data_IF_398745283135
#
_entry.id   IF_398745283135
#
_cell.length_a   1.000
_cell.length_b   1.000
_cell.length_c   1.000
_cell.angle_alpha   90.00
_cell.angle_beta   90.00
_cell.angle_gamma   90.00
#
_symmetry.space_group_name_H-M   'P 1'
#
loop_
_entity.id
_entity.type
_entity.pdbx_description
1 polymer ?
#
# COMPACT_ATOMS: atom_id res chain seq x y z
N UNK A 1 20.70 -19.62 -1.82
CA UNK A 1 19.78 -18.73 -2.16
C UNK A 1 19.96 -17.35 -0.95
N UNK A 2 20.29 -16.02 -1.77
CA UNK A 2 20.50 -15.06 -0.35
C UNK A 2 19.35 -14.70 0.29
N UNK A 3 19.90 -14.59 1.54
CA UNK A 3 18.71 -14.16 2.62
C UNK A 3 17.38 -12.68 1.75
N UNK A 4 18.42 -12.03 1.40
CA UNK A 4 17.75 -10.49 0.33
C UNK A 4 16.36 -11.75 -0.70
N UNK A 5 16.97 -12.29 -1.39
CA UNK A 5 16.22 -13.33 -2.41
C UNK A 5 14.83 -13.87 -1.72
N UNK A 6 15.38 -14.98 -0.72
CA UNK A 6 14.05 -15.11 -0.02
C UNK A 6 13.10 -14.13 0.64
N UNK A 7 13.81 -13.23 1.27
CA UNK A 7 12.75 -11.93 1.76
C UNK A 7 11.75 -11.65 0.57
N UNK A 8 12.48 -10.77 -0.42
CA UNK A 8 11.56 -10.39 -1.51
C UNK A 8 10.53 -11.01 -2.17
N UNK A 9 11.01 -12.35 -2.42
CA UNK A 9 9.86 -13.69 -2.54
C UNK A 9 8.70 -13.93 -2.33
N UNK A 10 9.08 -13.64 -0.65
CA UNK A 10 8.26 -14.28 0.12
C UNK A 10 7.67 -12.80 0.72
N UNK A 11 7.42 -11.69 0.08
CA UNK A 11 6.70 -10.38 0.62
C UNK A 11 5.43 -10.25 0.98
N UNK A 12 4.48 -10.41 1.88
CA UNK A 12 3.33 -10.57 1.40
C UNK A 12 2.18 -9.30 0.88
N UNK A 13 1.32 -9.25 0.27
CA UNK A 13 1.03 -8.13 -0.52
C UNK A 13 0.66 -6.58 0.76
N UNK A 14 0.50 -6.88 1.55
CA UNK A 14 -0.01 -6.18 3.07
C UNK A 14 0.94 -5.38 3.24
N UNK A 15 2.23 -5.86 3.11
CA UNK A 15 3.59 -5.01 3.87
C UNK A 15 3.14 -3.76 4.43
N UNK A 16 2.92 -3.02 3.44
CA UNK A 16 2.59 -1.38 3.97
C UNK A 16 1.44 -1.49 4.10
N UNK A 17 0.77 -1.76 4.85
CA UNK A 17 0.35 -1.51 6.02
C UNK A 17 0.74 -1.29 7.55
N UNK A 18 1.96 -1.31 7.75
CA UNK A 18 2.98 -1.00 8.38
C UNK A 18 3.15 0.15 8.41
N UNK A 19 3.50 0.78 7.18
CA UNK A 19 3.44 2.48 6.74
C UNK A 19 2.44 2.88 6.78
N UNK A 20 1.25 2.53 6.36
CA UNK A 20 -0.09 3.34 6.79
C UNK A 20 -0.08 3.49 8.22
N UNK A 21 -0.22 2.60 8.83
CA UNK A 21 -0.29 2.46 10.93
C UNK A 21 1.13 3.23 11.01
N UNK A 22 2.31 3.29 10.87
CA UNK A 22 2.90 4.28 11.55
C UNK A 22 2.73 5.76 10.91
N UNK A 23 2.44 5.71 9.78
CA UNK A 23 2.19 7.25 9.16
C UNK A 23 1.22 7.87 9.78
N UNK A 24 0.12 7.21 9.74
CA UNK A 24 -1.60 7.66 10.99
C UNK A 24 -0.91 8.07 12.27
N UNK A 25 0.22 6.95 13.17
CA UNK A 25 -0.01 7.42 14.41
C UNK A 25 1.01 8.67 14.32
N UNK A 26 2.06 8.94 12.99
CA UNK A 26 3.04 10.30 12.96
C UNK A 26 1.74 11.42 13.16
N UNK A 27 0.74 11.18 12.04
CA UNK A 27 0.05 12.33 11.77
C UNK A 27 -0.72 12.77 13.13
N UNK A 28 -1.33 12.01 13.59
CA UNK A 28 -2.23 12.06 14.84
C UNK A 28 -1.56 12.63 16.21
N UNK A 29 -0.07 12.53 16.26
CA UNK A 29 1.25 13.15 17.08
C UNK A 29 1.35 14.57 16.82
N UNK A 30 1.56 14.65 15.68
CA UNK A 30 1.63 16.01 14.89
C UNK A 30 1.01 16.90 15.17
N UNK A 31 -0.83 16.71 14.86
CA UNK A 31 -1.62 17.43 15.18
C UNK A 31 -1.87 17.87 16.50
N UNK A 32 -1.28 17.16 17.60
CA UNK A 32 -1.09 16.97 18.92
C UNK A 32 -0.12 17.85 19.63
N UNK A 33 0.91 18.53 18.55
CA UNK A 33 1.87 19.41 19.05
C UNK A 33 3.27 18.55 19.24
N UNK A 34 2.73 17.27 19.22
CA UNK A 34 4.26 16.19 19.61
C UNK A 34 5.13 15.64 18.66
N UNK A 35 5.84 16.90 17.91
CA UNK A 35 6.73 17.29 16.97
C UNK A 35 7.77 16.11 16.49
N UNK A 36 8.01 16.11 17.90
CA UNK A 36 9.35 14.90 18.32
C UNK A 36 9.25 13.58 17.64
N UNK A 37 8.27 13.40 18.57
CA UNK A 37 8.02 11.20 18.25
C UNK A 37 7.08 11.31 17.12
N UNK A 38 6.39 12.13 16.63
CA UNK A 38 5.88 12.32 15.03
C UNK A 38 7.31 12.08 13.74
N UNK A 39 8.08 13.10 14.11
CA UNK A 39 9.00 13.27 12.97
C UNK A 39 9.64 11.58 13.17
N UNK A 40 10.08 11.25 14.20
CA UNK A 40 10.62 9.72 14.18
C UNK A 40 9.96 8.56 13.49
N UNK A 41 8.69 8.83 13.82
CA UNK A 41 8.03 7.76 13.42
C UNK A 41 7.38 8.03 11.59
N UNK A 42 7.48 8.80 10.90
CA UNK A 42 7.82 10.11 9.76
C UNK A 42 9.19 9.01 9.08
N UNK A 43 9.83 9.19 9.45
CA UNK A 43 11.70 8.87 8.83
C UNK A 43 11.42 7.44 9.13
N UNK A 44 10.87 6.47 10.14
CA UNK A 44 10.15 5.32 10.26
C UNK A 44 9.57 4.86 8.55
N UNK A 45 8.37 5.31 9.11
CA UNK A 45 7.40 5.10 7.81
C UNK A 45 7.80 5.35 6.59
N UNK A 46 9.08 6.47 6.13
CA UNK A 46 9.19 6.96 4.80
C UNK A 46 10.50 5.84 4.76
N UNK A 47 11.23 5.33 5.67
CA UNK A 47 12.56 4.31 4.94
C UNK A 47 11.34 3.11 4.32
N UNK A 48 11.35 2.79 5.43
CA UNK A 48 9.40 1.62 5.22
C UNK A 48 9.33 1.40 4.14
N UNK A 49 8.77 2.22 3.64
CA UNK A 49 7.97 2.64 2.51
C UNK A 49 8.93 2.56 0.86
N UNK A 50 10.44 3.12 1.33
CA UNK A 50 11.10 3.27 -0.14
C UNK A 50 11.79 1.90 0.00
N UNK A 51 11.85 1.29 1.21
CA UNK A 51 12.71 -0.30 1.27
C UNK A 51 11.59 -1.65 0.89
N UNK A 52 10.29 -1.15 0.91
CA UNK A 52 9.10 -2.11 0.38
C UNK A 52 8.68 -2.15 -1.05
N UNK A 53 9.31 -0.30 -1.51
CA UNK A 53 8.79 -0.22 -3.06
C UNK A 53 9.49 -0.87 -3.52
N UNK A 54 11.40 -1.04 -3.35
CA UNK A 54 12.48 -1.32 -3.90
C UNK A 54 11.96 -2.77 -4.14
N UNK A 55 11.53 -3.94 -2.77
CA UNK A 55 11.36 -4.93 -2.64
C UNK A 55 10.63 -5.19 -3.45
N UNK A 56 8.89 -4.76 -3.80
CA UNK A 56 7.89 -4.79 -4.58
C UNK A 56 8.51 -4.92 -5.95
N UNK A 57 9.19 -3.83 -6.50
CA UNK A 57 9.82 -3.66 -7.55
C UNK A 57 10.71 -4.80 -8.16
N UNK A 58 11.55 -4.84 -6.97
CA UNK A 58 12.51 -6.67 -7.32
C UNK A 58 11.62 -7.70 -7.63
N UNK A 59 10.87 -7.86 -6.73
CA UNK A 59 9.85 -8.91 -6.82
C UNK A 59 8.92 -9.12 -8.45
N UNK A 60 8.44 -7.89 -8.77
CA UNK A 60 7.85 -7.54 -10.34
C UNK A 60 8.85 -8.18 -11.52
N UNK A 61 9.63 -7.61 -11.08
CA UNK A 61 11.03 -7.77 -11.97
C UNK A 61 11.50 -8.97 -12.05
N UNK A 62 11.58 -10.04 -11.03
CA UNK A 62 11.92 -11.58 -10.94
C UNK A 62 11.50 -12.46 -10.65
N UNK A 63 10.15 -12.02 -9.97
CA UNK A 63 9.08 -12.77 -9.62
C UNK A 63 8.00 -12.60 -10.27
N UNK A 64 7.52 -12.13 -11.66
CA UNK A 64 6.44 -11.49 -11.60
C UNK A 64 5.02 -12.65 -11.79
N UNK A 65 5.94 -13.80 -11.76
CA UNK A 65 4.38 -15.06 -12.05
C UNK A 65 3.56 -14.86 -10.87
N UNK A 66 4.48 -15.00 -9.71
CA UNK A 66 4.20 -14.88 -7.90
C UNK A 66 2.93 -14.04 -7.78
N UNK A 67 4.06 -12.61 -8.16
CA UNK A 67 2.63 -11.02 -8.10
C UNK A 67 1.36 -11.52 -8.72
N UNK A 68 1.37 -12.14 -10.00
CA UNK A 68 0.26 -11.85 -10.74
C UNK A 68 -0.50 -13.52 -10.04
N UNK A 69 0.13 -14.43 -9.53
CA UNK A 69 -0.69 -15.52 -8.44
C UNK A 69 -1.34 -14.90 -7.41
N UNK A 70 -0.60 -14.21 -6.85
CA UNK A 70 -1.07 -13.27 -5.60
C UNK A 70 -2.17 -12.23 -5.92
N UNK A 71 -1.94 -11.75 -7.26
CA UNK A 71 -3.54 -10.88 -7.92
C UNK A 71 -5.14 -11.84 -8.08
N UNK A 72 -4.60 -12.84 -8.11
CA UNK A 72 -5.84 -13.67 -8.77
C UNK A 72 -6.01 -14.75 -7.40
N UNK A 73 -5.46 -14.74 -5.86
CA UNK A 73 -6.13 -14.66 -5.07
C UNK A 73 -6.63 -14.12 -4.55
N UNK A 74 -8.22 -14.40 -3.90
CA UNK A 74 -8.57 -12.64 -3.55
C UNK A 74 -8.32 -12.97 -2.17
N UNK A 75 -7.28 -13.39 -1.02
CA UNK A 75 -7.03 -13.24 0.27
C UNK A 75 -5.90 -12.14 0.10
N UNK A 76 -4.93 -12.41 -0.89
CA UNK A 76 -3.98 -11.36 -1.27
C UNK A 76 -3.88 -10.19 -1.93
N UNK A 77 -5.00 -10.68 -2.72
CA UNK A 77 -4.93 -9.33 -3.95
C UNK A 77 -5.79 -7.83 -3.12
N UNK A 78 -6.06 -8.23 -2.44
CA UNK A 78 -6.61 -6.46 -1.73
C UNK A 78 -5.52 -5.82 -0.83
N UNK A 79 -4.51 -7.11 -0.22
CA UNK A 79 -3.29 -6.28 0.25
C UNK A 79 -2.69 -5.60 -0.19
N UNK A 80 -2.62 -5.61 -1.68
CA UNK A 80 -1.52 -4.76 -2.77
C UNK A 80 -2.14 -3.03 -2.48
N UNK A 81 -3.55 -2.83 -2.26
CA UNK A 81 -4.53 -1.29 -1.76
C UNK A 81 -3.28 -0.56 -0.38
N UNK A 82 -3.00 -2.05 0.12
CA UNK A 82 -2.25 -1.03 1.19
C UNK A 82 -0.94 -0.15 0.93
N UNK A 83 -0.18 -0.45 -0.46
CA UNK A 83 0.45 0.42 -0.43
C UNK A 83 -0.28 1.93 -0.91
N UNK A 84 -1.34 1.92 -1.82
CA UNK A 84 -1.59 3.34 -2.04
C UNK A 84 -2.11 3.98 -0.92
N UNK A 85 -3.01 3.07 0.16
CA UNK A 85 -3.18 3.88 1.75
C UNK A 85 -1.94 4.32 2.49
N UNK A 86 -0.67 3.93 2.49
CA UNK A 86 0.41 4.45 2.66
C UNK A 86 1.06 5.15 2.44
N UNK A 87 0.72 4.96 0.63
CA UNK A 87 1.55 6.26 -0.39
C UNK A 87 0.68 7.77 0.22
N UNK A 88 -0.55 7.36 0.44
CA UNK A 88 -1.47 8.47 0.51
C UNK A 88 -1.12 9.09 2.28
N UNK A 89 -1.27 8.03 3.13
CA UNK A 89 -0.62 8.94 3.85
C UNK A 89 0.31 9.62 4.60
N UNK A 90 1.63 8.75 3.83
CA UNK A 90 2.75 9.88 3.70
C UNK A 90 2.65 11.24 2.87
N UNK A 91 1.94 11.12 1.54
CA UNK A 91 1.36 12.47 1.19
C UNK A 91 0.79 13.45 1.96
N UNK A 92 -0.88 13.46 3.02
CA UNK A 92 -1.17 13.46 3.63
C UNK A 92 0.64 14.58 4.72
N UNK A 93 1.36 13.95 5.03
CA UNK A 93 2.10 14.14 6.52
C UNK A 93 3.03 15.26 5.83
N UNK A 94 3.36 14.96 4.21
CA UNK A 94 4.51 15.66 3.81
C UNK A 94 3.77 16.71 3.16
N UNK A 95 2.75 17.00 3.46
CA UNK A 95 2.29 18.54 2.27
C UNK A 95 2.82 19.49 2.61
N UNK A 96 3.10 19.69 3.86
CA UNK A 96 3.22 21.67 4.67
C UNK A 96 4.83 21.21 4.26
N UNK A 97 5.46 20.10 4.31
CA UNK A 97 7.05 20.69 4.65
C UNK A 97 7.88 19.65 3.24
N UNK A 98 7.10 19.45 2.59
CA UNK A 98 7.74 18.60 1.14
C UNK A 98 6.61 18.45 -0.11
N UNK A 99 5.76 19.67 -0.98
CA UNK A 99 4.83 19.46 -1.61
C UNK A 99 4.83 18.81 -2.68
N UNK A 100 5.96 19.11 -3.46
CA UNK A 100 6.11 18.43 -4.29
C UNK A 100 6.19 16.71 -4.15
N UNK A 101 6.76 16.15 -3.06
CA UNK A 101 7.20 14.82 -2.77
C UNK A 101 5.51 14.29 -2.60
N UNK A 102 4.83 15.03 -1.92
CA UNK A 102 3.50 14.58 -1.24
C UNK A 102 2.68 14.87 -2.96
N UNK A 103 3.18 16.12 -4.13
CA UNK A 103 2.39 15.32 -4.67
C UNK A 103 2.20 14.21 -5.78
N UNK A 104 3.82 13.71 -5.70
CA UNK A 104 4.18 12.83 -6.68
C UNK A 104 4.17 11.50 -5.84
N UNK A 105 3.73 11.32 -4.47
CA UNK A 105 3.18 10.12 -3.94
C UNK A 105 1.88 9.64 -3.77
N UNK A 106 0.81 11.32 -4.47
CA UNK A 106 -0.55 11.06 -4.74
C UNK A 106 -0.78 10.96 -6.05
N UNK A 107 0.07 11.72 -6.77
CA UNK A 107 0.13 11.19 -8.59
C UNK A 107 -0.06 9.17 -8.72
N UNK A 108 1.36 8.79 -7.88
CA UNK A 108 1.64 7.47 -7.61
C UNK A 108 0.76 6.47 -7.58
N UNK A 109 -0.02 6.88 -6.22
CA UNK A 109 -1.58 6.06 -5.76
C UNK A 109 -2.10 5.84 -6.87
N UNK A 110 -3.08 7.47 -6.92
CA UNK A 110 -4.14 7.76 -7.94
C UNK A 110 -3.63 6.31 -9.45
N UNK A 111 -2.27 6.48 -9.61
CA UNK A 111 -2.81 5.78 -11.03
C UNK A 111 -2.27 3.97 -10.22
N UNK A 112 -1.33 3.76 -9.19
CA UNK A 112 -1.63 2.75 -8.79
C UNK A 112 -3.05 2.02 -8.44
N UNK A 113 -3.23 2.80 -7.53
CA UNK A 113 -5.22 2.98 -7.17
C UNK A 113 -6.25 2.55 -8.69
N UNK A 114 -6.06 3.40 -9.32
CA UNK A 114 -6.36 3.17 -11.20
C UNK A 114 -6.29 1.35 -11.58
N UNK A 115 -5.01 1.58 -11.38
CA UNK A 115 -4.80 -0.08 -12.49
C UNK A 115 -5.36 -1.28 -11.38
N UNK A 116 -5.20 -1.20 -9.78
CA UNK A 116 -5.60 -2.08 -8.79
C UNK A 116 -7.37 -2.06 -8.53
N UNK A 117 -7.80 -0.84 -8.59
CA UNK A 117 -9.21 -0.77 -8.93
C UNK A 117 -9.52 -1.80 -9.89
N UNK A 118 -9.25 -1.92 -11.06
CA UNK A 118 -9.88 -2.15 -12.24
C UNK A 118 -9.23 -4.36 -12.30
N UNK A 119 -7.64 -4.21 -12.07
CA UNK A 119 -7.23 -5.80 -12.34
C UNK A 119 -7.35 -6.47 -11.08
N UNK A 120 -8.04 -6.10 -10.17
CA UNK A 120 -8.16 -7.13 -8.84
C UNK A 120 -9.74 -7.69 -8.90
N UNK A 121 -10.61 -6.19 -8.90
CA UNK A 121 -12.05 -7.08 -9.32
C UNK A 121 -12.10 -7.88 -10.27
N UNK A 122 -11.61 -7.66 -11.27
CA UNK A 122 -11.47 -7.87 -12.64
C UNK A 122 -11.47 -9.43 -12.42
N UNK A 123 -9.74 -9.81 -11.83
CA UNK A 123 -9.31 -10.91 -11.09
C UNK A 123 -10.13 -12.33 -10.20
N UNK A 124 -10.61 -11.05 -9.63
CA UNK A 124 -11.36 -11.84 -8.44
C UNK A 124 -13.30 -12.50 -9.07
N UNK A 125 -13.54 -11.68 -10.44
CA UNK A 125 -14.52 -12.20 -11.07
C UNK A 125 -14.50 -12.89 -12.21
N UNK A 126 -13.05 -13.03 -12.89
CA UNK A 126 -12.80 -13.67 -13.47
C UNK A 126 -12.93 -15.72 -12.79
N UNK A 127 -11.61 -15.55 -11.74
CA UNK A 127 -11.61 -16.23 -10.73
C UNK A 127 -12.65 -17.57 -10.50
N UNK A 128 -14.02 -17.12 -10.82
CA UNK A 128 -15.35 -17.76 -10.61
C UNK A 128 -15.53 -19.02 -10.62
N UNK A 129 -14.71 -19.95 -11.35
CA UNK A 129 -15.27 -21.56 -11.99
C UNK A 129 -14.89 -22.35 -11.29
N UNK A 130 -14.18 -22.02 -9.84
CA UNK A 130 -14.23 -23.45 -9.60
C UNK A 130 -14.34 -23.15 -7.56
N UNK A 131 -14.36 -21.61 -7.29
CA UNK A 131 -14.72 -21.57 -5.46
C UNK A 131 -15.34 -20.12 -5.61
N UNK A 132 -16.49 -20.68 -4.40
CA UNK A 132 -17.08 -19.13 -4.24
C UNK A 132 -16.39 -18.00 -3.80
N UNK A 133 -16.18 -16.97 -4.10
CA UNK A 133 -15.23 -16.04 -4.18
C UNK A 133 -15.75 -15.49 -2.78
N UNK A 134 -16.89 -15.07 -2.62
CA UNK A 134 -17.47 -15.27 -1.22
C UNK A 134 -17.13 -15.76 -0.05
N UNK A 135 -16.52 -17.24 0.20
CA UNK A 135 -16.15 -17.83 1.37
C UNK A 135 -14.72 -17.69 1.26
N UNK A 136 -13.79 -16.75 0.79
CA UNK A 136 -12.49 -16.08 0.98
C UNK A 136 -12.65 -14.84 1.46
N UNK A 137 -13.44 -14.11 1.13
CA UNK A 137 -13.35 -13.04 1.54
C UNK A 137 -12.85 -12.60 3.11
N UNK A 138 -12.43 -11.71 3.32
CA UNK A 138 -11.99 -11.23 4.64
C UNK A 138 -11.69 -9.91 4.82
N UNK A 139 -11.46 -9.51 6.44
CA UNK A 139 -10.77 -8.12 6.10
C UNK A 139 -10.36 -7.32 5.52
N UNK A 140 -9.21 -7.93 4.80
CA UNK A 140 -8.52 -7.12 3.56
C UNK A 140 -9.31 -6.24 2.69
N UNK A 141 -10.50 -7.17 1.82
CA UNK A 141 -11.13 -6.05 0.82
C UNK A 141 -11.62 -4.80 1.62
N UNK A 142 -11.95 -4.44 3.01
CA UNK A 142 -11.95 -2.77 2.97
C UNK A 142 -10.62 -2.46 3.02
N UNK A 143 -9.71 -2.88 2.55
CA UNK A 143 -8.65 -2.20 2.71
C UNK A 143 -8.72 -1.41 1.08
N UNK A 144 -9.61 -1.94 0.32
CA UNK A 144 -9.68 -0.98 -1.13
C UNK A 144 -10.88 0.14 -0.79
N UNK A 145 -11.62 0.41 0.15
CA UNK A 145 -11.90 1.23 0.84
C UNK A 145 -11.44 2.41 1.43
N UNK A 146 -10.69 1.73 2.71
CA UNK A 146 -9.17 2.54 3.01
C UNK A 146 -8.64 3.76 1.89
N UNK A 147 -8.18 2.65 0.81
CA UNK A 147 -7.21 3.87 0.08
C UNK A 147 -7.95 4.02 -0.85
N UNK A 148 -8.75 4.20 -0.93
CA UNK A 148 -9.62 5.12 -2.01
C UNK A 148 -9.84 6.76 -1.43
N UNK A 149 -10.31 6.29 0.40
CA UNK A 149 -10.56 7.37 1.22
C UNK A 149 -9.11 8.33 1.54
N UNK A 150 -8.07 7.59 1.28
CA UNK A 150 -6.84 8.14 1.78
C UNK A 150 -6.04 9.06 0.36
N UNK A 151 -6.50 8.41 -0.98
CA UNK A 151 -6.32 9.48 -1.93
C UNK A 151 -7.33 10.46 -2.00
N UNK A 152 -8.58 10.72 -1.86
CA UNK A 152 -9.73 11.54 -1.51
C UNK A 152 -9.51 12.69 -0.36
N UNK A 153 -8.65 12.39 0.50
CA UNK A 153 -8.37 12.97 1.14
C UNK A 153 -6.79 13.55 1.20
N UNK A 154 -6.12 12.92 0.49
CA UNK A 154 -4.85 14.11 0.43
C UNK A 154 -5.41 14.69 -1.10
N UNK A 155 -6.60 14.59 -1.67
CA UNK A 155 -6.82 15.47 -2.98
C UNK A 155 -7.63 16.87 -2.18
N UNK A 156 -8.21 16.71 -1.08
CA UNK A 156 -8.81 17.57 -0.86
C UNK A 156 -8.05 18.50 0.14
N UNK A 157 -6.99 17.99 0.68
CA UNK A 157 -5.94 18.64 1.22
C UNK A 157 -4.98 20.26 0.96
#
# INVERSE_FOLDING_TARGET
>A
MDRVGSFVAGLPPGAFAFVMATGIVSVGLDQQGLTLPSTVLLVVAVVAWVVLVLALGGRLLRHRRRAVDDLHDPRLAFGYFTLVAGSGVLAVRLLENAPTVSAVLLAAAVLVWLVLGYAVPWAAVLSRAERPVLTEANGTWFIWVVASQSVATTAAA
#
